data_IF_143678609000
#
_entry.id   IF_143678609000
#
_cell.length_a   1.000
_cell.length_b   1.000
_cell.length_c   1.000
_cell.angle_alpha   90.00
_cell.angle_beta   90.00
_cell.angle_gamma   90.00
#
_symmetry.space_group_name_H-M   'P 1'
#
loop_
_entity.id
_entity.type
_entity.pdbx_description
1 polymer ?
#
# COMPACT_ATOMS: atom_id res chain seq x y z
N UNK A 1 -7.68 61.13 26.33
CA UNK A 1 -9.29 60.91 25.92
C UNK A 1 -9.78 60.13 24.74
N UNK A 2 -10.25 59.56 24.77
CA UNK A 2 -11.19 58.94 23.19
C UNK A 2 -11.03 59.75 22.46
N UNK A 3 -10.69 59.76 20.84
CA UNK A 3 -10.99 60.75 20.04
C UNK A 3 -12.22 61.39 19.45
N UNK A 4 -12.84 60.23 19.80
CA UNK A 4 -14.67 60.36 19.72
C UNK A 4 -15.20 61.32 20.38
N UNK A 5 -14.67 61.72 21.67
CA UNK A 5 -14.96 62.71 22.62
C UNK A 5 -14.48 63.93 22.05
N UNK A 6 -12.92 63.76 21.76
CA UNK A 6 -12.34 65.41 20.91
C UNK A 6 -13.05 65.50 19.63
N UNK A 7 -13.44 64.61 18.75
CA UNK A 7 -14.12 65.05 18.04
C UNK A 7 -15.43 65.84 17.82
N UNK A 8 -16.59 65.03 19.20
CA UNK A 8 -17.55 65.49 19.23
C UNK A 8 -17.02 67.28 20.24
N UNK A 9 -16.14 67.70 20.85
CA UNK A 9 -16.24 68.61 21.89
C UNK A 9 -15.90 69.58 20.33
N UNK A 10 -14.56 69.47 19.03
CA UNK A 10 -14.74 69.95 18.43
C UNK A 10 -15.76 70.45 17.22
N UNK A 11 -16.58 69.23 17.39
CA UNK A 11 -18.26 69.80 16.94
C UNK A 11 -18.87 70.95 17.28
N UNK A 12 -18.39 70.88 18.64
CA UNK A 12 -19.60 71.76 19.51
C UNK A 12 -18.99 73.32 18.94
N UNK A 13 -17.69 73.11 18.85
CA UNK A 13 -16.83 74.68 19.36
C UNK A 13 -16.96 74.92 17.38
N UNK A 14 -17.11 74.36 16.17
CA UNK A 14 -17.15 75.01 15.16
C UNK A 14 -18.64 75.23 14.95
N UNK A 15 -19.47 74.96 15.66
CA UNK A 15 -21.16 75.24 15.54
C UNK A 15 -20.93 76.51 16.48
N UNK A 16 -20.40 76.82 17.14
CA UNK A 16 -20.09 78.34 17.81
C UNK A 16 -19.49 79.15 17.16
N UNK A 17 -18.61 78.54 16.80
CA UNK A 17 -17.60 79.89 15.54
C UNK A 17 -18.65 79.91 14.53
N UNK A 18 -19.91 79.03 14.31
CA UNK A 18 -20.38 79.37 13.10
C UNK A 18 -21.59 80.56 13.54
N UNK A 19 -22.40 79.96 15.20
CA UNK A 19 -22.86 80.76 15.86
C UNK A 19 -22.43 82.68 15.96
N UNK A 20 -21.21 83.07 15.94
CA UNK A 20 -20.46 83.84 16.41
C UNK A 20 -20.27 84.46 15.10
N UNK A 21 -19.94 84.33 13.45
CA UNK A 21 -20.02 84.19 11.88
C UNK A 21 -18.52 84.23 11.85
N UNK A 22 -17.79 83.62 12.52
CA UNK A 22 -16.32 83.24 12.68
C UNK A 22 -16.05 82.25 11.83
N UNK A 23 -16.28 82.33 10.45
CA UNK A 23 -16.16 81.49 9.37
C UNK A 23 -14.83 81.30 9.07
N UNK A 24 -13.97 81.71 9.47
CA UNK A 24 -12.43 81.15 9.31
C UNK A 24 -11.58 80.21 10.06
N UNK A 25 -12.29 80.43 11.37
CA UNK A 25 -12.08 79.59 13.08
C UNK A 25 -12.87 78.17 12.42
N UNK A 26 -13.97 78.49 12.17
CA UNK A 26 -15.29 77.74 11.80
C UNK A 26 -14.30 76.51 10.91
N UNK A 27 -14.12 77.09 9.37
CA UNK A 27 -12.92 76.46 8.89
C UNK A 27 -11.93 75.36 9.28
N UNK A 28 -11.19 75.96 10.29
CA UNK A 28 -9.94 75.66 10.81
C UNK A 28 -10.40 74.63 11.33
N UNK A 29 -11.31 74.45 12.03
CA UNK A 29 -11.64 73.48 13.15
C UNK A 29 -12.02 72.66 12.48
N UNK A 30 -12.58 72.65 11.35
CA UNK A 30 -13.31 71.63 10.35
C UNK A 30 -12.19 70.50 9.84
N UNK A 31 -11.29 71.42 9.39
CA UNK A 31 -9.58 70.89 8.90
C UNK A 31 -9.16 69.68 10.72
N UNK A 32 -9.23 70.04 11.39
CA UNK A 32 -9.01 69.49 12.25
C UNK A 32 -9.57 68.40 12.78
N UNK A 33 -11.09 68.93 12.70
CA UNK A 33 -11.76 67.24 12.38
C UNK A 33 -11.68 65.87 11.44
N UNK A 34 -11.57 66.72 10.17
CA UNK A 34 -10.75 66.06 9.01
C UNK A 34 -9.89 64.67 9.29
N UNK A 35 -8.60 66.08 9.88
CA UNK A 35 -7.73 65.47 10.64
C UNK A 35 -7.80 63.77 11.10
N UNK A 36 -8.25 64.23 12.45
CA UNK A 36 -9.06 63.20 13.34
C UNK A 36 -9.54 62.21 12.74
N UNK A 37 -10.40 62.26 11.49
CA UNK A 37 -11.58 60.98 11.16
C UNK A 37 -10.59 60.45 10.60
N UNK A 38 -9.62 61.26 9.65
CA UNK A 38 -8.18 60.50 8.61
C UNK A 38 -7.72 59.44 9.54
N UNK A 39 -6.87 60.05 10.34
CA UNK A 39 -6.49 59.25 11.67
C UNK A 39 -6.99 58.37 12.05
N UNK A 40 -7.96 57.99 12.62
CA UNK A 40 -8.95 57.61 13.24
C UNK A 40 -9.01 56.02 12.15
N UNK A 41 -10.10 56.11 11.06
CA UNK A 41 -10.09 55.64 9.84
C UNK A 41 -8.58 54.59 9.28
N UNK A 42 -7.70 55.52 9.41
CA UNK A 42 -6.16 54.72 9.06
C UNK A 42 -5.52 53.73 10.07
N UNK A 43 -6.33 54.14 11.58
CA UNK A 43 -6.12 52.96 12.92
C UNK A 43 -6.90 51.91 12.65
N UNK A 44 -7.87 52.28 12.23
CA UNK A 44 -9.03 50.70 12.14
C UNK A 44 -8.84 50.28 11.11
N UNK A 45 -7.82 50.30 9.75
CA UNK A 45 -7.93 50.25 9.19
C UNK A 45 -6.90 49.28 9.26
N UNK A 46 -5.45 49.80 9.53
CA UNK A 46 -4.68 48.83 10.02
C UNK A 46 -4.55 47.76 11.28
N UNK A 47 -5.71 47.88 12.35
CA UNK A 47 -6.01 47.29 12.66
C UNK A 47 -6.77 46.21 12.64
N UNK A 48 -7.84 46.32 11.75
CA UNK A 48 -8.69 45.55 10.60
C UNK A 48 -7.25 44.37 9.97
N UNK A 49 -6.43 45.20 9.27
CA UNK A 49 -5.34 44.50 8.72
C UNK A 49 -4.38 43.35 9.24
N UNK A 50 -4.50 43.68 10.55
CA UNK A 50 -3.41 42.91 11.52
C UNK A 50 -4.40 41.68 12.10
N UNK A 51 -5.76 41.98 12.36
CA UNK A 51 -6.83 40.60 12.34
C UNK A 51 -6.47 39.92 11.56
N UNK A 52 -6.79 40.12 10.09
CA UNK A 52 -7.10 39.44 9.03
C UNK A 52 -5.72 38.42 8.81
N UNK A 53 -4.40 39.28 8.88
CA UNK A 53 -3.39 38.38 8.91
C UNK A 53 -3.15 37.77 9.83
N UNK A 54 -3.50 37.51 11.09
CA UNK A 54 -3.54 36.97 11.98
C UNK A 54 -4.68 35.37 12.01
N UNK A 55 -5.59 35.77 11.70
CA UNK A 55 -6.55 34.77 11.23
C UNK A 55 -6.23 33.90 9.59
N UNK A 56 -5.51 34.27 9.26
CA UNK A 56 -5.24 33.70 8.12
C UNK A 56 -3.61 32.68 8.47
N UNK A 57 -2.87 33.70 9.33
CA UNK A 57 -1.75 32.93 9.35
C UNK A 57 -2.07 31.25 10.65
N UNK A 58 -3.28 31.62 11.30
CA UNK A 58 -4.01 30.35 11.93
C UNK A 58 -4.54 29.62 11.20
N UNK A 59 -5.03 30.00 10.05
CA UNK A 59 -5.59 28.61 9.16
C UNK A 59 -4.70 27.97 8.00
N UNK A 60 -3.59 29.26 7.76
CA UNK A 60 -2.14 28.24 6.99
C UNK A 60 -1.82 27.27 7.95
N UNK A 61 -1.48 27.15 9.05
CA UNK A 61 -0.96 26.21 10.01
C UNK A 61 -1.82 25.03 10.44
N UNK A 62 -3.23 25.33 10.02
CA UNK A 62 -4.01 24.45 10.12
C UNK A 62 -4.20 23.68 8.74
N UNK A 63 -3.65 24.17 7.84
CA UNK A 63 -3.99 23.74 6.58
C UNK A 63 -2.65 22.75 6.44
N UNK A 64 -1.97 23.44 7.07
CA UNK A 64 0.10 22.75 6.45
C UNK A 64 -0.56 21.34 7.80
N UNK A 65 -1.02 21.52 9.18
CA UNK A 65 -0.78 20.48 10.03
C UNK A 65 -1.64 19.24 8.82
N UNK A 66 -2.65 19.37 7.94
CA UNK A 66 -3.51 18.82 7.74
C UNK A 66 -3.40 17.96 6.64
N UNK A 67 -2.63 18.72 5.54
CA UNK A 67 -1.34 18.36 4.92
C UNK A 67 -0.53 17.41 5.19
N UNK A 68 0.10 17.84 6.30
CA UNK A 68 1.16 16.81 7.27
C UNK A 68 0.14 14.92 7.57
N UNK A 69 -0.69 15.08 8.05
CA UNK A 69 -1.47 14.17 8.48
C UNK A 69 -1.72 13.37 7.06
N UNK A 70 -2.23 13.98 6.26
CA UNK A 70 -2.87 13.45 4.65
C UNK A 70 -1.41 12.97 3.42
N UNK A 71 0.33 13.52 4.16
CA UNK A 71 1.04 12.65 3.83
C UNK A 71 1.51 11.58 4.56
N UNK A 72 0.88 11.73 5.75
CA UNK A 72 1.40 10.54 6.32
C UNK A 72 0.50 9.22 6.07
N UNK A 73 -0.91 9.38 6.29
CA UNK A 73 -1.83 8.68 5.59
C UNK A 73 -1.17 8.41 4.25
N UNK A 74 -1.05 8.83 3.02
CA UNK A 74 -0.70 8.61 1.70
C UNK A 74 0.38 7.37 2.13
N UNK A 75 1.67 7.69 2.70
CA UNK A 75 3.06 7.19 2.90
C UNK A 75 2.00 5.85 3.62
N UNK A 76 1.52 5.49 4.81
CA UNK A 76 0.86 4.61 5.38
C UNK A 76 0.33 3.39 4.01
N UNK A 77 -0.92 4.20 3.36
CA UNK A 77 -1.42 3.62 1.87
C UNK A 77 -0.08 2.68 1.23
N UNK A 78 0.38 3.54 0.31
CA UNK A 78 1.92 3.00 -0.23
C UNK A 78 2.48 2.10 0.41
N UNK A 79 3.08 2.23 0.98
CA UNK A 79 3.49 1.10 2.56
C UNK A 79 2.59 0.00 2.26
N UNK A 80 1.07 -0.09 2.89
CA UNK A 80 0.11 -1.44 3.07
C UNK A 80 0.27 -1.78 1.72
N UNK A 81 -0.01 -1.10 0.62
CA UNK A 81 0.38 -1.75 -0.87
C UNK A 81 1.27 -2.53 -1.11
N UNK A 82 2.36 -1.89 -1.01
CA UNK A 82 3.51 -2.25 -1.20
C UNK A 82 3.40 -3.95 -0.65
N UNK A 83 3.73 -3.96 0.90
CA UNK A 83 3.80 -4.93 1.66
C UNK A 83 2.43 -5.83 0.62
N UNK A 84 1.78 -5.92 0.72
CA UNK A 84 0.46 -6.92 0.14
C UNK A 84 0.84 -7.23 -1.20
N UNK A 85 1.30 -6.50 -2.32
CA UNK A 85 2.13 -6.89 -3.41
C UNK A 85 2.78 -7.66 -3.66
N UNK A 86 3.94 -7.30 -2.41
CA UNK A 86 5.13 -8.02 -2.48
C UNK A 86 4.97 -9.72 -1.67
N UNK A 87 3.84 -9.78 -0.74
CA UNK A 87 3.41 -11.00 -0.41
C UNK A 87 3.11 -11.93 -1.18
N UNK A 88 1.78 -11.55 -1.98
CA UNK A 88 1.46 -12.07 -3.11
C UNK A 88 1.99 -12.33 -4.41
N UNK A 89 3.57 -11.79 -4.66
CA UNK A 89 4.56 -11.92 -5.49
C UNK A 89 5.36 -13.17 -5.33
N UNK A 90 5.34 -13.55 -3.88
CA UNK A 90 6.30 -14.55 -2.90
C UNK A 90 4.73 -15.81 -3.53
N UNK A 91 3.98 -15.75 -3.12
CA UNK A 91 3.21 -16.85 -3.05
C UNK A 91 3.06 -17.05 -4.30
N UNK A 92 2.64 -16.34 -5.63
CA UNK A 92 2.75 -16.36 -6.91
C UNK A 92 4.31 -17.32 -7.32
N UNK A 93 5.25 -16.72 -6.94
CA UNK A 93 6.57 -17.21 -7.13
C UNK A 93 6.56 -18.62 -6.65
N UNK A 94 6.68 -19.07 -5.49
CA UNK A 94 6.02 -20.34 -4.62
C UNK A 94 4.84 -21.19 -5.18
N UNK A 95 3.97 -20.87 -5.86
CA UNK A 95 2.81 -21.37 -6.92
C UNK A 95 3.30 -22.13 -7.96
N UNK A 96 3.91 -21.13 -8.70
CA UNK A 96 4.96 -21.37 -9.95
C UNK A 96 6.04 -22.10 -10.03
N UNK A 97 6.95 -22.53 -9.01
CA UNK A 97 8.22 -23.47 -8.45
C UNK A 97 7.50 -24.82 -8.63
N UNK A 98 6.12 -25.33 -7.33
CA UNK A 98 5.65 -26.04 -7.04
C UNK A 98 4.82 -27.19 -8.33
N UNK A 99 4.70 -26.23 -9.18
CA UNK A 99 3.80 -26.48 -10.34
C UNK A 99 4.66 -27.17 -11.54
N UNK A 100 6.45 -26.26 -11.60
CA UNK A 100 6.89 -26.80 -12.11
C UNK A 100 7.50 -28.26 -11.74
N UNK A 101 7.88 -28.08 -10.58
CA UNK A 101 8.39 -29.44 -9.96
C UNK A 101 7.33 -30.31 -9.77
N UNK A 102 6.10 -30.08 -10.22
CA UNK A 102 5.29 -31.27 -10.07
C UNK A 102 5.07 -31.83 -11.77
N UNK A 103 4.99 -31.22 -12.62
CA UNK A 103 5.36 -31.41 -14.27
C UNK A 103 6.66 -31.95 -14.78
N UNK A 104 7.69 -31.63 -13.78
CA UNK A 104 9.13 -32.48 -13.87
C UNK A 104 8.90 -34.01 -12.83
N UNK A 105 8.13 -33.93 -12.08
CA UNK A 105 7.80 -35.55 -11.73
C UNK A 105 7.21 -36.38 -12.19
N UNK A 106 5.74 -35.78 -12.85
CA UNK A 106 5.21 -36.73 -14.17
C UNK A 106 5.74 -36.89 -15.44
N UNK A 107 6.49 -35.54 -16.09
CA UNK A 107 7.87 -35.89 -16.97
C UNK A 107 8.46 -37.23 -16.64
N UNK A 108 9.35 -37.39 -15.14
CA UNK A 108 10.11 -38.59 -15.12
C UNK A 108 9.81 -39.62 -14.62
N UNK A 109 8.32 -39.57 -14.27
CA UNK A 109 7.24 -41.17 -14.14
C UNK A 109 7.07 -41.63 -15.85
N UNK A 110 6.77 -40.82 -16.12
CA UNK A 110 5.68 -41.41 -17.52
C UNK A 110 7.15 -41.62 -18.31
N UNK A 111 8.33 -41.22 -18.71
CA UNK A 111 9.58 -41.28 -18.68
C UNK A 111 9.96 -42.28 -18.93
N UNK A 112 9.85 -42.96 -17.16
CA UNK A 112 10.21 -44.43 -16.98
C UNK A 112 9.70 -45.45 -17.50
N UNK A 113 8.07 -45.19 -17.20
CA UNK A 113 6.94 -46.13 -17.74
C UNK A 113 7.36 -46.17 -18.97
N UNK A 114 7.33 -45.44 -20.25
CA UNK A 114 8.14 -45.80 -21.57
C UNK A 114 9.15 -46.56 -21.97
N UNK A 115 10.13 -46.26 -21.03
CA UNK A 115 11.25 -47.09 -21.17
C UNK A 115 11.46 -48.63 -20.64
N UNK A 116 10.80 -48.83 -19.75
CA UNK A 116 10.47 -50.20 -19.35
C UNK A 116 9.79 -50.84 -19.84
N UNK A 117 8.69 -50.40 -20.92
CA UNK A 117 7.33 -50.65 -21.56
C UNK A 117 8.11 -51.89 -22.75
N UNK A 118 7.44 -53.13 -22.31
CA UNK A 118 7.76 -54.04 -23.25
C UNK A 118 7.82 -53.51 -24.79
N UNK A 119 8.58 -54.34 -25.78
CA UNK A 119 8.62 -54.00 -26.96
C UNK A 119 8.28 -55.49 -27.94
N UNK A 120 6.81 -56.57 -27.96
CA UNK A 120 7.01 -57.08 -28.60
C UNK A 120 7.30 -57.68 -30.01
N UNK A 121 7.68 -56.68 -31.06
CA UNK A 121 8.25 -56.96 -31.97
C UNK A 121 9.43 -57.20 -31.84
N UNK A 122 10.15 -56.19 -30.80
CA UNK A 122 11.93 -56.87 -30.88
C UNK A 122 11.85 -58.20 -30.19
N UNK A 123 10.91 -58.85 -29.30
CA UNK A 123 11.47 -59.62 -28.55
C UNK A 123 11.04 -61.22 -29.46
N UNK A 124 9.86 -60.77 -30.03
CA UNK A 124 9.10 -61.90 -31.26
C UNK A 124 10.82 -61.69 -32.28
N UNK A 125 11.54 -61.06 -33.18
CA UNK A 125 12.77 -61.30 -33.34
C UNK A 125 14.00 -61.52 -32.65
N UNK A 126 13.82 -61.54 -31.26
CA UNK A 126 15.15 -62.44 -30.58
C UNK A 126 14.23 -63.54 -30.57
N UNK A 127 13.66 -64.10 -30.03
CA UNK A 127 13.13 -65.23 -29.97
C UNK A 127 12.72 -65.76 -31.37
N UNK A 128 13.20 -65.61 -32.57
CA UNK A 128 13.26 -66.05 -33.95
C UNK A 128 14.57 -66.23 -34.25
N UNK A 129 15.53 -65.37 -33.19
CA UNK A 129 17.12 -65.42 -33.73
C UNK A 129 17.40 -66.90 -32.94
N UNK A 130 16.84 -66.83 -31.81
CA UNK A 130 17.32 -68.13 -30.72
C UNK A 130 17.17 -69.38 -31.49
N UNK A 131 15.66 -69.54 -31.96
CA UNK A 131 15.52 -70.79 -32.76
C UNK A 131 16.49 -70.98 -33.93
N UNK A 132 17.06 -70.32 -34.85
CA UNK A 132 17.58 -70.04 -35.92
C UNK A 132 18.92 -70.53 -35.38
N UNK A 133 19.38 -70.17 -34.09
CA UNK A 133 20.62 -70.62 -33.90
C UNK A 133 20.70 -72.18 -33.32
N UNK A 134 19.56 -72.80 -32.67
CA UNK A 134 19.75 -73.69 -31.85
C UNK A 134 19.38 -74.71 -33.22
N UNK A 135 18.78 -74.35 -34.68
CA UNK A 135 18.94 -74.73 -36.07
C UNK A 135 20.17 -74.89 -36.66
N UNK A 136 21.31 -74.38 -35.94
CA UNK A 136 22.36 -73.80 -36.58
C UNK A 136 23.03 -73.11 -37.79
N UNK A 137 22.18 -72.25 -37.77
CA UNK A 137 21.70 -70.94 -39.14
C UNK A 137 22.50 -69.98 -38.14
N UNK A 138 23.56 -69.73 -37.70
CA UNK A 138 24.26 -69.18 -36.77
C UNK A 138 24.24 -67.09 -37.52
N UNK A 139 24.20 -67.46 -38.77
CA UNK A 139 24.88 -65.98 -39.43
C UNK A 139 23.44 -65.59 -40.15
N UNK A 140 21.96 -66.57 -39.77
CA UNK A 140 20.84 -65.99 -40.03
C UNK A 140 20.32 -65.58 -38.76
N UNK A 141 21.11 -66.53 -37.61
CA UNK A 141 20.54 -65.60 -36.00
C UNK A 141 20.63 -64.33 -35.60
N UNK A 142 22.31 -63.95 -36.06
CA UNK A 142 22.71 -63.23 -36.10
C UNK A 142 22.19 -61.63 -37.07
N UNK A 143 21.97 -61.80 -38.30
CA UNK A 143 21.28 -60.43 -38.72
C UNK A 143 19.53 -60.35 -38.10
N UNK A 144 19.07 -61.59 -37.55
CA UNK A 144 17.28 -61.37 -36.88
C UNK A 144 18.26 -61.02 -35.17
N UNK A 145 18.98 -60.95 -34.44
CA UNK A 145 19.73 -60.67 -33.30
C UNK A 145 19.28 -58.50 -33.33
N UNK A 146 20.39 -58.44 -34.71
CA UNK A 146 20.80 -57.22 -34.73
C UNK A 146 19.32 -56.57 -35.04
N UNK A 147 19.05 -57.18 -36.13
CA UNK A 147 17.35 -56.81 -36.34
C UNK A 147 16.52 -56.42 -34.91
N UNK A 148 16.47 -57.59 -34.03
CA UNK A 148 15.90 -56.94 -33.02
C UNK A 148 16.17 -55.55 -32.06
N UNK A 149 17.71 -55.90 -32.11
CA UNK A 149 18.14 -54.48 -31.65
C UNK A 149 18.16 -53.05 -32.17
N UNK A 150 18.35 -53.06 -33.57
CA UNK A 150 17.76 -52.11 -34.22
C UNK A 150 16.12 -51.51 -33.73
N UNK A 151 15.23 -52.21 -34.02
CA UNK A 151 13.64 -52.11 -33.90
C UNK A 151 13.60 -51.87 -32.16
N UNK A 152 14.34 -52.10 -31.31
CA UNK A 152 14.02 -52.00 -29.96
C UNK A 152 14.36 -50.25 -29.82
N UNK A 153 15.51 -50.05 -30.51
CA UNK A 153 16.25 -49.06 -30.38
C UNK A 153 15.56 -47.52 -30.85
N UNK A 154 14.73 -47.52 -32.23
CA UNK A 154 14.08 -47.20 -32.97
C UNK A 154 12.60 -46.82 -31.70
N UNK A 155 12.27 -48.02 -31.41
CA UNK A 155 11.16 -47.77 -30.77
C UNK A 155 11.01 -47.06 -29.37
N UNK A 156 12.08 -47.41 -29.08
CA UNK A 156 12.66 -46.76 -27.27
C UNK A 156 12.54 -45.06 -27.96
N UNK A 157 13.26 -44.96 -28.83
CA UNK A 157 13.48 -43.57 -29.27
C UNK A 157 12.27 -42.69 -29.47
N UNK A 158 11.51 -43.18 -30.45
CA UNK A 158 10.30 -42.40 -30.68
C UNK A 158 9.45 -42.62 -29.28
N UNK A 159 9.46 -43.36 -28.38
CA UNK A 159 8.41 -43.07 -27.25
C UNK A 159 9.13 -41.72 -26.34
N UNK A 160 10.39 -41.69 -26.44
CA UNK A 160 10.96 -40.85 -25.58
C UNK A 160 11.34 -39.28 -26.13
N UNK A 161 10.90 -39.42 -27.83
CA UNK A 161 10.70 -38.04 -28.38
C UNK A 161 9.33 -37.61 -28.44
N UNK A 162 8.53 -38.69 -28.19
CA UNK A 162 6.94 -38.20 -27.96
C UNK A 162 6.93 -37.75 -26.61
N UNK A 163 7.49 -38.54 -25.72
CA UNK A 163 7.26 -37.63 -24.02
C UNK A 163 7.60 -36.76 -23.88
N UNK A 164 9.04 -36.14 -24.27
CA UNK A 164 9.78 -35.28 -24.47
C UNK A 164 8.84 -33.92 -25.05
N UNK A 165 8.03 -34.84 -26.44
CA UNK A 165 7.81 -33.09 -26.66
C UNK A 165 6.53 -32.80 -26.13
N UNK A 166 5.40 -33.95 -26.04
CA UNK A 166 4.33 -33.54 -24.74
C UNK A 166 4.91 -32.90 -23.90
N UNK A 167 5.78 -32.97 -22.79
CA UNK A 167 6.20 -32.16 -21.58
C UNK A 167 6.85 -31.25 -21.78
N UNK A 168 7.84 -30.79 -22.74
CA UNK A 168 8.14 -29.47 -23.42
C UNK A 168 6.79 -28.40 -23.98
N UNK A 169 5.71 -28.89 -24.54
CA UNK A 169 4.28 -28.64 -25.31
C UNK A 169 3.84 -27.92 -23.33
N UNK A 170 3.82 -28.95 -22.49
CA UNK A 170 3.24 -28.22 -21.32
C UNK A 170 3.89 -27.69 -20.73
N UNK A 171 5.34 -27.60 -20.50
CA UNK A 171 6.25 -26.60 -20.09
C UNK A 171 5.62 -25.25 -20.61
N UNK A 172 6.05 -25.33 -21.56
CA UNK A 172 6.11 -23.94 -22.26
C UNK A 172 4.50 -23.40 -22.04
N UNK A 173 3.21 -23.47 -22.02
CA UNK A 173 2.30 -23.49 -21.96
C UNK A 173 1.85 -23.12 -20.50
N UNK A 174 2.44 -23.71 -19.72
CA UNK A 174 2.89 -23.46 -18.10
C UNK A 174 3.45 -22.48 -18.06
N UNK A 175 4.83 -21.76 -18.12
CA UNK A 175 5.67 -20.55 -18.36
C UNK A 175 4.59 -19.36 -19.17
N UNK A 176 4.76 -19.69 -19.80
CA UNK A 176 3.30 -18.45 -20.52
C UNK A 176 2.49 -18.32 -19.31
N UNK A 177 1.71 -19.30 -18.93
CA UNK A 177 0.28 -18.96 -18.10
C UNK A 177 1.00 -18.34 -16.62
N UNK A 178 1.77 -18.62 -16.38
CA UNK A 178 2.97 -18.22 -14.79
C UNK A 178 3.44 -16.71 -15.39
N UNK A 179 3.78 -16.21 -16.69
CA UNK A 179 4.25 -14.55 -17.00
C UNK A 179 2.76 -13.95 -16.76
N UNK A 180 1.60 -14.33 -17.55
CA UNK A 180 0.49 -13.62 -17.58
C UNK A 180 -0.06 -13.73 -16.34
N UNK A 181 0.18 -13.89 -15.13
CA UNK A 181 -0.52 -13.91 -13.31
C UNK A 181 0.56 -13.25 -12.94
N UNK A 182 1.97 -13.42 -13.18
CA UNK A 182 3.07 -11.98 -12.74
C UNK A 182 2.49 -10.57 -13.45
N UNK A 183 2.56 -10.61 -14.85
CA UNK A 183 1.76 -9.29 -15.44
C UNK A 183 0.72 -8.74 -15.06
N UNK A 184 -0.47 -9.59 -14.57
CA UNK A 184 -1.85 -9.25 -13.99
C UNK A 184 -1.19 -8.96 -12.62
N UNK A 185 -0.75 -9.29 -12.08
CA UNK A 185 -0.16 -8.85 -10.47
C UNK A 185 0.44 -7.61 -10.72
N UNK A 186 1.77 -7.01 -11.67
CA UNK A 186 2.13 -5.83 -11.37
C UNK A 186 1.41 -4.79 -12.46
N UNK A 187 -0.04 -4.91 -13.35
CA UNK A 187 -1.00 -4.07 -14.00
C UNK A 187 -1.84 -3.75 -12.82
N UNK A 188 -2.02 -4.70 -11.41
CA UNK A 188 -2.97 -4.42 -10.39
C UNK A 188 -2.64 -3.56 -9.35
N UNK A 189 -1.02 -3.85 -9.50
CA UNK A 189 -0.07 -3.30 -8.00
C UNK A 189 0.05 -1.53 -8.78
N UNK A 190 0.11 -1.19 -10.18
CA UNK A 190 0.33 0.03 -11.17
C UNK A 190 -1.29 0.81 -11.10
N UNK A 191 -1.82 0.07 -11.11
CA UNK A 191 -3.55 0.77 -10.55
C UNK A 191 -3.71 1.53 -9.27
N UNK A 192 -3.37 0.43 -8.36
CA UNK A 192 -3.70 0.69 -7.04
C UNK A 192 -2.90 1.96 -6.50
N UNK A 193 -1.54 1.92 -6.80
CA UNK A 193 -0.47 3.32 -6.59
C UNK A 193 -1.13 4.42 -7.26
N UNK A 194 -1.73 4.29 -8.47
CA UNK A 194 -2.41 5.40 -9.22
C UNK A 194 -3.34 6.10 -8.96
N UNK A 195 -3.95 5.32 -8.09
CA UNK A 195 -5.56 5.38 -7.43
C UNK A 195 -4.89 6.41 -6.14
N UNK A 196 -4.11 5.96 -5.53
CA UNK A 196 -3.77 6.13 -4.09
C UNK A 196 -3.44 7.38 -4.48
N UNK A 197 -2.25 7.92 -5.42
CA UNK A 197 -1.64 8.82 -5.95
C UNK A 197 -2.60 10.06 -5.95
N UNK A 198 -4.04 9.62 -6.96
CA UNK A 198 -4.68 10.49 -7.57
C UNK A 198 -5.91 11.10 -6.68
N UNK A 199 -6.07 10.14 -5.48
CA UNK A 199 -7.24 10.09 -4.17
C UNK A 199 -5.58 11.54 -3.25
N UNK A 200 -4.97 11.08 -3.26
CA UNK A 200 -3.59 12.12 -2.46
C UNK A 200 -3.68 13.61 -3.35
N UNK A 201 -3.75 13.29 -4.30
CA UNK A 201 -3.38 14.31 -5.49
C UNK A 201 -4.89 15.83 -5.26
N UNK A 202 -6.14 14.57 -5.29
CA UNK A 202 -7.17 15.37 -5.46
C UNK A 202 -7.33 16.18 -3.93
N UNK A 203 -7.05 15.50 -2.96
CA UNK A 203 -7.49 15.84 -1.48
C UNK A 203 -6.18 16.91 -1.18
N UNK A 204 -5.19 17.04 -1.53
CA UNK A 204 -4.20 18.19 -1.26
C UNK A 204 -4.67 19.67 -2.38
N UNK A 205 -4.91 19.12 -3.63
CA UNK A 205 -5.94 20.23 -4.48
C UNK A 205 -7.15 21.12 -4.08
N UNK A 206 -7.64 20.24 -2.57
CA UNK A 206 -8.38 21.13 -1.71
C UNK A 206 -8.49 21.47 -1.16
N UNK A 207 -7.43 21.34 -0.56
CA UNK A 207 -6.58 22.07 0.68
C UNK A 207 -6.33 23.34 0.29
N UNK A 208 -5.44 23.44 -1.21
CA UNK A 208 -4.72 24.77 -1.96
C UNK A 208 -5.76 25.83 -2.17
N UNK A 209 -6.86 25.21 -2.58
CA UNK A 209 -8.37 25.66 -2.76
C UNK A 209 -8.54 26.35 -1.98
N UNK A 210 -8.96 25.83 -1.00
CA UNK A 210 -9.10 26.27 0.57
C UNK A 210 -8.49 27.37 0.77
N UNK A 211 -6.75 27.36 0.88
CA UNK A 211 -6.27 28.77 1.88
C UNK A 211 -6.01 29.50 0.06
N UNK A 212 -6.67 29.19 -0.93
CA UNK A 212 -6.45 30.26 -1.74
C UNK A 212 -8.21 31.24 -1.66
N UNK A 213 -8.91 30.64 -1.26
CA UNK A 213 -10.67 31.41 -1.05
C UNK A 213 -10.19 31.97 0.30
N UNK A 214 -9.54 31.58 1.08
CA UNK A 214 -9.16 32.07 2.58
C UNK A 214 -8.50 33.68 2.17
N UNK A 215 -7.75 33.49 1.25
CA UNK A 215 -6.52 34.85 0.98
C UNK A 215 -7.22 35.42 0.42
N UNK A 216 -8.09 35.09 -0.76
CA UNK A 216 -9.03 36.25 -1.29
C UNK A 216 -9.80 37.32 -0.63
N UNK A 217 -10.82 35.95 0.30
CA UNK A 217 -11.83 36.89 1.50
C UNK A 217 -11.22 37.87 2.21
N UNK A 218 -9.48 37.66 2.36
CA UNK A 218 -9.00 38.19 3.66
C UNK A 218 -8.04 39.27 3.10
N UNK A 219 -8.12 39.51 1.78
CA UNK A 219 -7.68 40.20 1.01
C UNK A 219 -6.03 39.99 1.54
N UNK A 220 -5.53 38.76 1.97
CA UNK A 220 -3.94 39.07 2.10
C UNK A 220 -3.18 38.08 1.34
N UNK A 221 -2.13 38.81 0.41
CA UNK A 221 -1.32 37.85 -0.76
C UNK A 221 -0.66 36.53 -0.05
N UNK A 222 -0.93 35.89 -0.81
CA UNK A 222 -0.11 34.50 -1.06
C UNK A 222 1.04 34.73 -0.94
N UNK A 223 2.00 34.04 0.09
CA UNK A 223 3.62 33.85 0.26
C UNK A 223 4.36 32.81 -0.96
N UNK A 224 5.17 33.40 -1.51
CA UNK A 224 6.09 32.10 -2.56
C UNK A 224 5.94 30.76 -1.54
N UNK A 225 6.52 30.56 -0.48
CA UNK A 225 6.68 29.33 0.28
C UNK A 225 5.19 28.44 0.32
N UNK A 226 4.24 29.32 0.06
CA UNK A 226 2.81 28.02 0.34
C UNK A 226 2.82 27.52 -1.17
N UNK A 227 3.41 27.77 -2.45
CA UNK A 227 2.92 27.01 -3.37
C UNK A 227 3.83 25.21 -2.98
N UNK A 228 5.01 25.46 -2.25
CA UNK A 228 5.80 24.44 -1.60
C UNK A 228 4.71 23.68 -0.93
N UNK A 229 4.12 23.82 -0.22
CA UNK A 229 3.18 22.94 0.68
C UNK A 229 2.19 21.96 0.34
N UNK A 230 1.94 22.45 -1.07
CA UNK A 230 1.30 21.39 -1.61
C UNK A 230 2.20 20.61 -2.83
N UNK A 231 3.01 21.11 -3.04
CA UNK A 231 3.61 20.06 -3.95
C UNK A 231 3.50 18.43 -3.88
N UNK A 232 3.53 17.70 -5.33
CA UNK A 232 3.57 16.80 -5.08
C UNK A 232 4.64 15.73 -4.32
N UNK A 233 4.62 15.13 -3.59
CA UNK A 233 5.86 14.65 -3.18
C UNK A 233 6.56 13.46 -3.48
N UNK A 234 5.83 12.79 -4.90
CA UNK A 234 6.44 11.37 -4.90
C UNK A 234 6.40 11.37 -6.37
N UNK A 235 7.70 11.50 -6.98
CA UNK A 235 7.93 10.54 -8.65
C UNK A 235 7.74 9.48 -8.53
N UNK A 236 7.25 8.46 -9.31
CA UNK A 236 7.24 6.67 -9.39
C UNK A 236 8.70 6.39 -9.03
N UNK A 237 9.64 6.71 -8.94
CA UNK A 237 11.03 6.37 -8.74
C UNK A 237 11.51 6.24 -7.12
N UNK A 238 10.82 7.35 -6.31
CA UNK A 238 10.47 7.41 -4.91
C UNK A 238 9.73 6.58 -4.50
N UNK A 239 8.68 6.60 -4.80
CA UNK A 239 7.51 5.19 -4.50
C UNK A 239 8.33 3.68 -4.22
N UNK A 240 9.33 4.14 -5.20
CA UNK A 240 10.05 2.92 -5.32
C UNK A 240 10.98 2.52 -4.55
N UNK A 241 11.43 3.05 -3.83
CA UNK A 241 12.70 3.83 -2.71
C UNK A 241 12.11 3.53 -1.38
N UNK A 242 11.30 3.79 -0.99
CA UNK A 242 9.93 3.43 -0.10
C UNK A 242 10.48 2.24 0.98
N UNK A 243 10.93 2.28 1.35
CA UNK A 243 11.69 0.89 2.33
C UNK A 243 10.84 1.01 3.66
N UNK A 244 10.58 -0.30 3.97
CA UNK A 244 9.48 -0.23 5.27
C UNK A 244 10.14 0.45 6.50
N UNK A 245 9.59 1.44 7.11
CA UNK A 245 10.15 2.02 8.27
C UNK A 245 10.21 1.11 8.96
N UNK A 246 11.18 0.56 9.71
CA UNK A 246 11.54 -0.21 10.83
C UNK A 246 10.49 0.20 12.07
N UNK A 247 10.05 -1.07 12.47
CA UNK A 247 9.13 -0.49 13.16
C UNK A 247 9.52 0.22 14.11
N UNK A 248 9.37 1.43 14.56
CA UNK A 248 9.72 2.85 15.31
C UNK A 248 9.05 1.65 16.90
N UNK A 249 10.07 0.85 17.64
CA UNK A 249 10.04 0.61 18.74
C UNK A 249 9.63 1.27 19.39
N UNK A 250 7.94 1.79 19.80
CA UNK A 250 7.44 2.33 21.00
C UNK A 250 7.65 2.02 21.79
N UNK A 251 8.67 1.96 22.47
CA UNK A 251 9.14 2.25 24.09
C UNK A 251 8.00 1.79 24.76
N UNK A 252 7.47 1.35 25.46
CA UNK A 252 6.25 1.45 26.13
C UNK A 252 6.61 2.80 27.07
N UNK A 253 5.66 3.91 27.00
CA UNK A 253 5.91 5.25 28.36
C UNK A 253 6.17 4.23 29.57
N UNK A 254 6.96 4.24 30.27
CA UNK A 254 7.33 3.60 31.52
C UNK A 254 6.12 4.22 32.35
N UNK A 255 5.05 3.61 32.96
CA UNK A 255 4.51 4.51 33.90
C UNK A 255 5.54 4.85 35.39
N UNK A 256 5.25 5.86 35.88
CA UNK A 256 6.12 6.90 36.48
C UNK A 256 5.52 5.89 38.02
N UNK A 257 6.40 5.37 38.10
CA UNK A 257 6.55 4.65 39.79
C UNK A 257 6.71 5.75 40.44
N UNK A 258 5.83 6.25 40.85
CA UNK A 258 5.93 7.16 42.30
C UNK A 258 6.52 6.60 43.44
N UNK A 259 7.68 6.61 44.64
CA UNK A 259 8.08 5.77 45.32
C UNK A 259 6.56 6.33 46.75
N UNK A 260 6.50 4.97 47.08
CA UNK A 260 5.67 5.03 48.04
C UNK A 260 6.24 3.97 49.28
N UNK A 261 6.71 4.36 50.06
CA UNK A 261 7.47 3.30 51.44
C UNK A 261 6.49 2.67 51.70
N UNK A 262 7.39 1.59 52.38
CA UNK A 262 7.11 0.51 52.93
C UNK A 262 6.50 0.01 54.25
N UNK A 263 5.23 -0.64 54.38
CA UNK A 263 5.29 -1.59 55.53
C UNK A 263 3.94 -2.61 55.44
N UNK A 264 3.64 -4.01 56.08
CA UNK A 264 4.07 -4.78 57.13
C UNK A 264 3.78 -6.12 56.29
N UNK A 265 4.32 -6.88 57.17
CA UNK A 265 4.40 -8.13 57.58
C UNK A 265 3.23 -8.98 57.81
N UNK A 266 3.22 -10.38 57.25
CA UNK A 266 2.45 -11.36 57.90
C UNK A 266 1.43 -11.57 58.16
N UNK A 267 0.57 -13.62 58.28
CA UNK A 267 1.52 -14.23 57.78
C UNK A 267 -0.07 -14.82 56.93
N UNK A 268 1.11 -16.21 56.71
CA UNK A 268 -0.45 -17.69 55.69
C UNK A 268 -0.95 -17.89 57.15
N UNK A 269 -1.96 -18.82 56.91
CA UNK A 269 -1.95 -20.11 56.37
C UNK A 269 -2.69 -20.95 55.14
N UNK A 270 -2.12 -21.93 54.65
CA UNK A 270 -2.15 -23.17 54.65
C UNK A 270 -3.69 -24.10 54.72
N UNK A 271 -3.98 -24.81 53.78
CA UNK A 271 -4.10 -26.43 53.52
C UNK A 271 -5.77 -25.91 52.63
N UNK A 272 -6.27 -26.66 51.92
CA UNK A 272 -6.43 -28.37 51.93
C UNK A 272 -7.08 -28.78 50.17
N UNK A 273 -6.71 -29.25 49.59
CA UNK A 273 -7.00 -30.68 48.89
C UNK A 273 -8.56 -31.02 48.75
N UNK A 274 -9.00 -31.56 47.60
CA UNK A 274 -9.71 -32.58 47.23
C UNK A 274 -10.29 -32.47 46.05
N UNK A 275 -10.22 -32.92 45.19
CA UNK A 275 -10.06 -34.47 44.51
C UNK A 275 -11.72 -34.39 43.82
N UNK A 276 -12.04 -34.91 42.79
CA UNK A 276 -12.82 -36.01 41.97
C UNK A 276 -14.15 -35.16 41.10
N UNK A 277 -14.12 -35.07 39.97
CA UNK A 277 -14.27 -36.70 39.57
C UNK A 277 -14.81 -36.79 37.78
N UNK A 278 -13.96 -37.27 37.37
CA UNK A 278 -14.48 -37.61 35.60
C UNK A 278 -16.11 -38.72 35.98
N UNK A 279 -17.18 -38.81 35.17
CA UNK A 279 -17.02 -38.63 33.51
C UNK A 279 -18.31 -38.58 33.29
N UNK A 280 -18.91 -38.44 31.52
CA UNK A 280 -19.79 -39.11 30.67
C UNK A 280 -19.88 -38.11 29.67
N UNK A 281 -20.08 -38.91 28.82
CA UNK A 281 -20.71 -39.54 27.61
C UNK A 281 -22.52 -39.35 27.02
N UNK A 282 -22.08 -39.65 25.49
CA UNK A 282 -22.95 -40.26 24.59
C UNK A 282 -24.43 -39.16 24.06
N UNK A 283 -24.37 -39.03 23.40
CA UNK A 283 -25.38 -39.94 21.98
C UNK A 283 -25.20 -38.83 20.86
N UNK A 284 -25.24 -39.38 19.64
CA UNK A 284 -25.79 -39.87 18.63
C UNK A 284 -26.51 -39.42 17.91
N UNK A 285 -25.89 -39.83 16.69
CA UNK A 285 -26.48 -39.44 15.17
C UNK A 285 -27.95 -39.92 14.99
N UNK A 286 -29.23 -39.53 14.36
CA UNK A 286 -28.53 -39.78 12.92
C UNK A 286 -29.20 -39.14 11.37
N UNK A 287 -28.93 -39.03 10.54
CA UNK A 287 -29.29 -39.66 8.94
C UNK A 287 -30.56 -38.87 8.47
N UNK A 288 -30.68 -38.57 7.61
CA UNK A 288 -31.70 -38.65 6.32
C UNK A 288 -31.51 -37.21 5.57
N UNK A 289 -31.76 -37.43 4.33
CA UNK A 289 -31.72 -37.52 3.10
C UNK A 289 -32.68 -37.09 2.29
N UNK A 290 -32.23 -36.96 0.64
CA UNK A 290 -33.05 -36.99 -0.46
C UNK A 290 -33.48 -35.01 -0.69
N UNK A 291 -33.26 -34.60 -1.94
CA UNK A 291 -33.00 -35.20 -2.88
C UNK A 291 -32.09 -34.19 -4.39
#
# INVERSE_FOLDING_TARGET
MSSDHEIALLRKQKNTAIENCDFQQAKSIDLQIQKLLDAKNQQNNQANLTKALLTYNIEKENIKIQASEMYNEYYNQVYKAKSRFQKRRNLLQQSHANALAKLAEEYAKELEVETTRAIPEADTRKNQAQIRARNQEYDVADALFKESQQIRQQILQSRQDAVHKKYNELRTALEAKNKSEDDLCDKKEKQVFTEIQTNYNNEIDKLDKTLQARSLRLNVPRGEDEAEMFRPLFTEDEIKEIQPLSPVLRTPLSPKTSPLSPKLQSPRPTSRVSQNSTPRANRTTPTRSTN
#
